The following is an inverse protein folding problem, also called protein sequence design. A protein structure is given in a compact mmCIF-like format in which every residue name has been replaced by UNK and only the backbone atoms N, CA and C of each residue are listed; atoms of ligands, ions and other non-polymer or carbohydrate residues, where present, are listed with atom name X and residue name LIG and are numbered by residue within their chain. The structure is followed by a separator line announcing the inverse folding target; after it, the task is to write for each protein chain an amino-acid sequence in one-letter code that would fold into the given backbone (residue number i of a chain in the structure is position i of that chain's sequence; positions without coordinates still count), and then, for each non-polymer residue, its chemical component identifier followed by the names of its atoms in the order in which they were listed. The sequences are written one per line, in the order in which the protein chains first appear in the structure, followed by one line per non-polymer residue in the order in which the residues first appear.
data_IF_162371403573
#
_entry.id   IF_162371403573
#
_cell.length_a   1.000
_cell.length_b   1.000
_cell.length_c   1.000
_cell.angle_alpha   90.00
_cell.angle_beta   90.00
_cell.angle_gamma   90.00
#
_symmetry.space_group_name_H-M   'P 1'
#
loop_
_entity.id
_entity.type
_entity.pdbx_description
1 polymer ?
#
# COMPACT_ATOMS: atom_id res chain seq x y z
N UNK A 1 17.43 -23.90 -7.46
CA UNK A 1 16.72 -22.26 -7.75
C UNK A 1 16.70 -22.62 -6.02
N UNK A 2 16.93 -22.50 -5.08
CA UNK A 2 17.17 -21.97 -3.73
C UNK A 2 16.62 -20.84 -2.74
N UNK A 3 15.09 -20.67 -2.92
CA UNK A 3 14.11 -19.81 -2.14
C UNK A 3 14.11 -19.50 -0.99
N UNK A 4 14.94 -18.60 -1.00
CA UNK A 4 15.65 -18.18 0.31
C UNK A 4 14.44 -17.45 1.12
N UNK A 5 13.47 -18.06 1.81
CA UNK A 5 12.53 -17.67 2.62
C UNK A 5 12.96 -16.88 3.81
N UNK A 6 13.50 -15.58 3.87
CA UNK A 6 13.28 -14.81 4.56
C UNK A 6 11.95 -14.19 5.06
N UNK A 7 11.91 -15.13 6.09
CA UNK A 7 10.80 -14.56 7.40
C UNK A 7 10.72 -12.98 7.82
N UNK A 8 10.47 -12.46 7.11
CA UNK A 8 10.85 -10.72 7.32
C UNK A 8 9.39 -11.06 8.38
N UNK A 9 9.76 -10.39 10.00
CA UNK A 9 9.32 -9.76 10.97
C UNK A 9 8.61 -8.66 10.49
N UNK A 10 8.23 -8.42 9.91
CA UNK A 10 7.82 -7.29 8.88
C UNK A 10 6.23 -6.95 9.37
N UNK A 11 5.67 -5.95 9.95
CA UNK A 11 4.50 -5.70 10.67
C UNK A 11 3.75 -5.75 9.55
N UNK A 12 2.37 -6.44 9.52
CA UNK A 12 1.51 -6.78 8.60
C UNK A 12 1.01 -4.89 8.14
N UNK A 13 1.22 -3.83 8.98
CA UNK A 13 1.13 -2.31 8.78
C UNK A 13 1.89 -2.22 7.71
N UNK A 14 3.15 -2.69 8.25
CA UNK A 14 4.75 -1.81 7.12
C UNK A 14 4.33 -2.74 5.73
N UNK A 15 3.87 -3.90 5.65
CA UNK A 15 3.87 -4.56 4.34
C UNK A 15 2.65 -3.51 3.55
N UNK A 16 1.61 -3.48 4.33
CA UNK A 16 0.41 -2.58 3.45
C UNK A 16 1.13 -1.32 3.11
N UNK A 17 1.55 -0.65 3.87
CA UNK A 17 1.74 0.53 3.38
C UNK A 17 3.36 0.93 2.14
N UNK A 18 3.58 -0.46 2.47
CA UNK A 18 4.64 -1.00 1.26
C UNK A 18 4.19 -1.21 -0.18
N UNK A 19 3.19 -1.73 -0.32
CA UNK A 19 2.51 -2.22 -1.14
C UNK A 19 1.92 -0.86 -1.50
N UNK A 20 1.41 -0.21 -0.78
CA UNK A 20 0.38 1.44 -1.62
C UNK A 20 1.61 1.90 -1.72
N UNK A 21 3.09 2.21 -1.36
CA UNK A 21 3.83 3.18 -1.93
C UNK A 21 4.34 2.58 -3.34
N UNK A 22 4.63 1.20 -3.34
CA UNK A 22 4.67 0.42 -4.86
C UNK A 22 3.58 1.04 -5.80
N UNK A 23 2.03 0.77 -5.40
CA UNK A 23 1.38 1.15 -6.08
C UNK A 23 1.34 2.75 -6.87
N UNK A 24 1.82 3.95 -5.86
CA UNK A 24 1.92 4.68 -6.02
C UNK A 24 2.99 5.47 -7.02
N UNK A 25 4.52 4.73 -7.09
CA UNK A 25 5.37 4.60 -7.99
C UNK A 25 5.16 3.84 -9.23
N UNK A 26 4.47 2.99 -9.31
CA UNK A 26 3.91 2.56 -10.53
C UNK A 26 2.99 3.19 -11.50
N UNK A 27 2.32 4.36 -11.10
CA UNK A 27 0.95 5.71 -10.99
C UNK A 27 2.14 6.32 -12.06
N UNK A 28 2.93 6.97 -10.52
CA UNK A 28 3.90 8.18 -11.74
C UNK A 28 4.71 7.31 -12.70
N UNK A 29 4.70 6.09 -12.65
CA UNK A 29 5.73 5.81 -14.05
C UNK A 29 4.69 5.88 -15.12
N UNK A 30 3.50 5.05 -14.98
CA UNK A 30 2.47 5.34 -16.09
C UNK A 30 1.76 6.54 -16.28
N UNK A 31 1.76 7.80 -15.57
CA UNK A 31 1.76 9.18 -15.72
C UNK A 31 2.47 9.57 -16.60
N UNK A 32 3.86 9.26 -15.97
CA UNK A 32 5.00 9.69 -17.18
C UNK A 32 5.01 9.41 -18.64
N UNK A 33 5.08 8.15 -18.70
CA UNK A 33 5.07 7.32 -19.95
C UNK A 33 4.00 8.40 -20.61
N UNK A 34 2.46 8.35 -19.95
CA UNK A 34 0.85 8.85 -21.06
C UNK A 34 1.84 10.29 -21.24
N UNK A 35 2.36 10.79 -20.58
CA UNK A 35 2.49 12.52 -20.66
C UNK A 35 3.79 12.52 -21.67
N UNK A 36 4.63 11.50 -21.70
CA UNK A 36 5.46 11.83 -22.61
C UNK A 36 5.28 11.38 -24.21
N UNK A 37 4.71 10.43 -24.19
CA UNK A 37 3.78 9.81 -25.66
C UNK A 37 3.06 10.48 -26.27
N UNK A 38 2.26 11.57 -25.41
CA UNK A 38 1.66 12.75 -25.43
C UNK A 38 2.00 14.06 -26.14
N UNK A 39 3.13 14.43 -25.60
CA UNK A 39 3.86 15.68 -25.72
C UNK A 39 3.79 15.69 -26.97
N UNK A 40 4.39 14.57 -27.87
CA UNK A 40 4.38 14.69 -28.97
C UNK A 40 3.33 14.87 -30.19
N UNK A 41 2.33 15.49 -29.90
CA UNK A 41 0.77 15.32 -30.53
C UNK A 41 -0.10 16.67 -29.84
N UNK A 42 0.66 17.89 -29.48
CA UNK A 42 0.03 18.79 -29.19
C UNK A 42 -1.35 18.93 -28.58
N UNK A 43 -1.18 18.21 -27.29
CA UNK A 43 -2.27 18.37 -26.33
C UNK A 43 -2.92 19.61 -26.01
N UNK A 44 -3.85 19.71 -26.02
CA UNK A 44 -4.96 20.59 -25.49
C UNK A 44 -4.43 21.07 -24.30
N UNK A 45 -4.12 22.40 -23.52
CA UNK A 45 -3.25 22.91 -22.56
C UNK A 45 -4.32 22.01 -21.08
N UNK A 46 -5.85 21.68 -21.38
CA UNK A 46 -6.76 21.41 -20.51
C UNK A 46 -6.03 20.32 -19.58
N UNK A 47 -6.22 19.11 -20.74
CA UNK A 47 -5.64 17.86 -20.22
C UNK A 47 -3.81 17.56 -20.26
N UNK A 48 -3.47 18.56 -19.91
CA UNK A 48 -1.27 18.39 -19.72
C UNK A 48 -1.83 18.55 -18.51
N UNK A 49 -2.81 19.68 -18.04
CA UNK A 49 -3.43 20.68 -16.64
C UNK A 49 -4.08 19.50 -15.66
N UNK A 50 -4.58 18.61 -16.17
CA UNK A 50 -5.34 17.65 -15.51
C UNK A 50 -4.58 16.25 -14.90
N UNK A 51 -3.57 16.03 -15.95
CA UNK A 51 -2.59 15.58 -16.06
C UNK A 51 -1.83 15.79 -14.74
N UNK A 52 -1.02 17.19 -15.08
CA UNK A 52 0.03 17.46 -14.09
C UNK A 52 -0.94 17.45 -12.67
N UNK A 53 -1.73 17.85 -12.56
CA UNK A 53 -2.19 17.97 -11.56
C UNK A 53 -2.73 16.77 -10.09
N UNK A 54 -2.90 15.87 -11.32
CA UNK A 54 -3.01 14.25 -11.03
C UNK A 54 -2.20 13.44 -9.88
N UNK A 55 -0.58 13.94 -10.79
CA UNK A 55 0.74 13.59 -10.69
C UNK A 55 1.06 14.00 -9.75
N UNK A 56 0.78 15.48 -9.35
CA UNK A 56 0.84 16.42 -8.07
C UNK A 56 0.09 15.30 -6.78
N UNK A 57 -1.02 14.90 -7.05
CA UNK A 57 -2.01 14.48 -5.93
C UNK A 57 -1.05 13.06 -5.48
N UNK A 58 -0.91 12.62 -6.90
CA UNK A 58 -0.12 11.19 -6.31
C UNK A 58 0.94 11.51 -5.69
N UNK A 59 1.86 12.11 -6.46
CA UNK A 59 3.34 12.63 -5.58
C UNK A 59 3.17 12.92 -4.09
N UNK A 60 2.21 13.69 -3.53
CA UNK A 60 1.74 13.97 -2.27
C UNK A 60 1.54 12.66 -1.33
N UNK A 61 0.33 11.78 -1.93
CA UNK A 61 0.06 10.16 -1.26
C UNK A 61 1.34 9.92 -1.09
N UNK A 62 2.32 9.46 -2.11
CA UNK A 62 3.71 8.90 -2.14
C UNK A 62 4.47 9.14 -0.72
N UNK A 63 4.80 10.74 -0.72
CA UNK A 63 5.25 11.51 0.32
C UNK A 63 4.72 11.15 1.97
N UNK A 64 3.59 10.81 1.90
CA UNK A 64 2.54 10.89 3.01
C UNK A 64 2.59 9.52 3.53
N UNK A 65 2.67 8.81 2.45
CA UNK A 65 2.57 7.01 2.93
C UNK A 65 4.15 6.62 3.42
N UNK A 66 5.08 7.64 2.90
CA UNK A 66 6.37 7.33 3.18
C UNK A 66 6.75 7.94 4.21
N UNK A 67 6.41 9.01 5.01
CA UNK A 67 6.30 9.72 6.17
C UNK A 67 6.01 8.50 6.99
N UNK A 68 4.72 8.33 6.86
CA UNK A 68 3.98 7.32 7.66
C UNK A 68 5.13 5.91 7.86
N UNK A 69 5.60 5.52 7.01
CA UNK A 69 6.07 4.32 6.82
C UNK A 69 7.20 4.76 8.14
N UNK A 70 8.04 6.25 7.32
CA UNK A 70 9.49 6.42 8.30
C UNK A 70 9.17 6.52 9.98
N UNK A 71 8.10 7.08 10.07
CA UNK A 71 7.54 7.55 11.65
C UNK A 71 7.11 5.59 12.25
N UNK A 72 6.04 5.06 11.44
CA UNK A 72 6.20 3.42 11.99
C UNK A 72 7.58 2.86 12.11
N UNK A 73 8.85 2.80 11.45
CA UNK A 73 9.98 2.45 11.94
C UNK A 73 10.49 3.30 13.04
N UNK A 74 10.43 4.69 13.17
CA UNK A 74 10.87 4.97 14.46
C UNK A 74 10.46 4.99 15.32
N UNK A 75 9.32 4.04 15.38
CA UNK A 75 8.50 4.09 16.90
C UNK A 75 9.06 2.40 17.20
N UNK A 76 9.15 1.53 16.05
CA UNK A 76 9.79 0.65 16.36
C UNK A 76 10.83 0.19 16.87
N UNK A 77 12.20 1.41 15.84
CA UNK A 77 13.44 1.70 16.79
C UNK A 77 13.28 2.60 18.12
N UNK A 78 12.25 2.60 18.38
CA UNK A 78 12.69 3.00 19.95
C UNK A 78 12.12 2.10 20.87
N UNK A 79 11.20 1.44 20.47
CA UNK A 79 10.96 0.18 21.00
C UNK A 79 12.16 -1.05 21.65
N UNK A 80 12.76 -1.16 20.43
CA UNK A 80 14.17 -1.79 20.12
C UNK A 80 14.59 -1.45 21.00
N UNK A 81 15.21 -0.54 20.93
CA UNK A 81 16.16 0.44 21.40
C UNK A 81 15.98 0.11 23.37
N UNK A 82 14.76 0.46 23.55
CA UNK A 82 14.34 -0.10 25.71
C UNK A 82 14.94 -1.30 25.54
N UNK A 83 13.91 -1.74 24.50
CA UNK A 83 14.25 -3.60 25.06
C UNK A 83 15.95 -3.79 25.07
N UNK A 84 16.66 -3.56 24.11
CA UNK A 84 18.17 -3.69 24.29
C UNK A 84 18.67 -3.42 25.67
N UNK A 85 18.40 -1.72 25.71
CA UNK A 85 18.52 -0.99 27.11
C UNK A 85 17.95 -2.37 28.21
N UNK A 86 17.01 -2.77 28.29
CA UNK A 86 16.70 -3.26 29.31
C UNK A 86 17.44 -4.25 29.53
N UNK A 87 17.64 -5.79 28.33
CA UNK A 87 18.59 -6.58 28.05
C UNK A 87 20.04 -6.06 28.25
N UNK A 88 20.64 -5.20 28.07
CA UNK A 88 22.16 -5.33 28.37
C UNK A 88 22.32 -4.72 30.13
N UNK A 89 20.99 -4.11 30.30
CA UNK A 89 20.90 -3.98 32.12
C UNK A 89 21.07 -5.57 33.04
N UNK A 90 20.03 -6.20 32.67
CA UNK A 90 19.91 -7.95 33.06
C UNK A 90 21.45 -8.63 33.11
N UNK A 91 21.52 -8.45 31.66
CA UNK A 91 23.00 -9.03 31.11
C UNK A 91 23.77 -8.77 32.05
N UNK A 92 24.15 -7.46 32.74
CA UNK A 92 24.88 -6.96 33.36
C UNK A 92 25.15 -7.42 35.02
N UNK A 93 23.79 -7.41 35.62
CA UNK A 93 23.53 -7.79 36.56
C UNK A 93 23.76 -9.32 36.50
N UNK A 94 22.91 -10.03 35.90
CA UNK A 94 23.53 -11.34 35.81
C UNK A 94 24.93 -12.07 35.96
N UNK A 95 25.58 -11.13 34.88
CA UNK A 95 26.98 -11.97 34.79
C UNK A 95 27.80 -10.92 36.03
N UNK A 96 27.41 -10.10 36.80
CA UNK A 96 27.78 -10.14 37.66
C UNK A 96 27.86 -10.99 39.08
N UNK A 97 26.36 -11.58 39.24
CA UNK A 97 25.96 -11.95 40.12
C UNK A 97 26.66 -13.53 39.93
N UNK A 98 26.36 -14.21 38.50
CA UNK A 98 27.23 -14.91 38.18
C UNK A 98 29.19 -15.29 38.65
N UNK A 99 29.75 -14.21 38.29
CA UNK A 99 31.02 -13.61 38.44
C UNK A 99 31.29 -13.72 39.96
N UNK A 100 30.71 -13.23 41.07
CA UNK A 100 30.76 -13.78 42.40
C UNK A 100 30.43 -14.86 42.93
N UNK A 101 29.62 -15.36 42.01
CA UNK A 101 29.06 -17.16 42.66
C UNK A 101 30.49 -17.71 42.38
N UNK A 102 30.78 -17.79 41.04
CA UNK A 102 31.59 -18.19 40.98
C UNK A 102 33.65 -18.06 40.93
N UNK A 103 33.43 -17.00 41.93
CA UNK A 103 34.72 -16.56 42.53
C UNK A 103 34.65 -16.95 44.09
N UNK A 104 33.24 -17.22 44.56
CA UNK A 104 33.19 -17.43 45.73
C UNK A 104 33.39 -18.98 46.08
N UNK A 105 32.76 -19.66 44.60
CA UNK A 105 32.94 -21.27 45.06
C UNK A 105 34.41 -21.55 44.64
N UNK A 106 35.14 -20.76 43.89
CA UNK A 106 36.72 -20.88 43.93
C UNK A 106 37.26 -20.65 44.55
N UNK A 107 37.48 -19.78 45.79
CA UNK A 107 37.35 -19.47 46.63
C UNK A 107 37.38 -20.68 48.10
N UNK A 108 36.33 -21.01 48.11
CA UNK A 108 35.47 -22.14 49.04
C UNK A 108 36.58 -23.41 48.43
N UNK A 109 37.27 -23.68 47.67
CA UNK A 109 37.85 -24.78 47.26
C UNK A 109 39.32 -25.23 47.72
N UNK A 110 39.45 -23.73 47.96
CA UNK A 110 41.20 -23.96 48.52
C UNK A 110 41.47 -24.46 49.90
N UNK A 111 40.34 -24.50 50.75
CA UNK A 111 40.89 -24.59 52.07
C UNK A 111 40.53 -26.01 52.58
N UNK A 112 39.26 -26.80 52.31
CA UNK A 112 38.43 -28.38 51.95
C UNK A 112 37.92 -28.59 51.51
N UNK A 113 38.03 -29.40 50.66
CA UNK A 113 37.49 -29.96 49.52
C UNK A 113 36.13 -30.36 49.73
N UNK A 114 35.40 -29.73 49.07
CA UNK A 114 33.44 -30.57 48.88
C UNK A 114 33.43 -31.63 49.51
N UNK A 115 34.39 -33.02 49.26
CA UNK A 115 34.38 -33.98 49.85
C UNK A 115 34.53 -33.83 51.44
N UNK A 116 35.31 -33.06 51.63
CA UNK A 116 35.46 -32.76 53.30
C UNK A 116 34.57 -31.56 53.73
N UNK A 117 33.64 -31.36 53.21
CA UNK A 117 32.55 -30.41 53.49
C UNK A 117 30.88 -31.91 54.16
N UNK A 118 31.15 -32.47 53.07
CA UNK A 118 30.50 -33.51 53.06
C UNK A 118 30.82 -34.68 54.50
N UNK A 119 32.02 -34.64 54.56
CA UNK A 119 32.64 -36.15 55.68
C UNK A 119 32.98 -35.21 57.10
N UNK A 120 32.60 -33.52 57.10
CA UNK A 120 32.67 -33.36 58.30
C UNK A 120 30.96 -32.78 58.90
N UNK A 121 29.93 -33.98 58.16
CA UNK A 121 28.74 -34.17 58.72
C UNK A 121 28.72 -34.93 60.23
N UNK A 122 28.20 -34.60 61.06
CA UNK A 122 27.46 -35.42 62.18
C UNK A 122 26.52 -35.81 62.54
N UNK A 123 25.85 -36.35 61.05
CA UNK A 123 25.45 -37.38 60.89
C UNK A 123 24.93 -37.45 59.44
N UNK A 124 24.23 -38.96 59.05
CA UNK A 124 23.96 -38.78 57.86
C UNK A 124 22.94 -37.85 57.40
N UNK A 125 21.90 -37.65 57.77
CA UNK A 125 20.91 -37.03 57.54
C UNK A 125 21.45 -35.56 56.95
N UNK A 126 22.04 -35.05 57.99
CA UNK A 126 22.80 -33.73 57.38
C UNK A 126 23.53 -33.74 56.31
N UNK A 127 24.53 -34.91 56.34
CA UNK A 127 25.33 -35.37 55.14
C UNK A 127 24.70 -35.11 54.03
N UNK A 128 22.95 -35.78 54.09
CA UNK A 128 22.05 -36.23 52.92
C UNK A 128 22.07 -34.64 52.38
N UNK A 129 21.26 -33.69 53.17
CA UNK A 129 21.06 -32.05 53.07
C UNK A 129 21.97 -31.18 52.58
N UNK A 130 23.49 -31.57 53.07
CA UNK A 130 24.52 -30.96 52.52
C UNK A 130 25.03 -31.32 50.79
N UNK A 131 25.05 -32.84 50.72
CA UNK A 131 24.90 -33.07 49.58
C UNK A 131 23.14 -32.27 48.37
N UNK A 132 22.25 -32.60 48.74
CA UNK A 132 21.14 -31.95 48.15
C UNK A 132 21.51 -31.00 48.21
N UNK A 133 21.89 -29.82 48.93
CA UNK A 133 22.17 -28.08 48.62
C UNK A 133 23.48 -28.01 47.34
N UNK A 134 24.67 -28.83 47.69
CA UNK A 134 25.87 -29.23 46.49
C UNK A 134 24.74 -29.08 44.80
N UNK A 135 24.16 -29.95 44.69
CA UNK A 135 23.56 -30.38 43.43
C UNK A 135 22.11 -28.91 43.54
N UNK A 136 21.40 -28.44 44.35
CA UNK A 136 20.79 -27.72 43.89
C UNK A 136 21.52 -26.38 43.58
N UNK A 137 22.84 -26.04 43.96
CA UNK A 137 23.63 -25.16 44.06
C UNK A 137 24.30 -25.07 42.74
N UNK A 138 24.94 -26.17 42.13
CA UNK A 138 25.03 -26.65 40.78
C UNK A 138 24.09 -26.61 39.57
N UNK A 139 23.35 -26.73 39.80
CA UNK A 139 21.85 -26.48 39.07
C UNK A 139 21.49 -25.25 38.74
N UNK A 140 21.54 -24.80 39.31
CA UNK A 140 21.43 -22.82 39.56
C UNK A 140 22.28 -22.29 38.78
N UNK A 141 24.00 -22.90 39.33
CA UNK A 141 25.22 -22.10 38.13
C UNK A 141 24.82 -22.63 36.81
N UNK A 142 24.52 -23.64 36.02
CA UNK A 142 23.74 -23.96 35.07
C UNK A 142 22.88 -23.58 34.38
N UNK A 143 21.82 -23.01 35.15
CA UNK A 143 20.79 -22.48 34.91
C UNK A 143 21.36 -20.71 34.83
N UNK A 144 21.66 -20.00 35.57
CA UNK A 144 22.36 -18.86 34.96
C UNK A 144 23.16 -18.90 34.14
N UNK A 145 24.32 -19.78 33.65
CA UNK A 145 24.94 -19.37 32.29
C UNK A 145 23.97 -20.02 30.88
N UNK A 146 23.43 -20.69 31.21
CA UNK A 146 21.96 -21.07 29.76
C UNK A 146 21.58 -19.45 29.92
N UNK A 147 20.92 -18.98 30.77
CA UNK A 147 20.07 -17.84 30.57
C UNK A 147 20.60 -17.11 30.27
N UNK A 148 22.09 -16.38 30.44
CA UNK A 148 22.89 -15.52 29.99
C UNK A 148 23.53 -15.49 28.56
N UNK A 149 23.58 -17.13 27.96
CA UNK A 149 23.68 -17.26 26.69
C UNK A 149 22.71 -16.68 25.95
N UNK A 150 21.37 -16.89 26.67
CA UNK A 150 20.44 -17.05 25.54
C UNK A 150 19.86 -15.41 25.52
N UNK A 151 19.51 -14.72 26.21
CA UNK A 151 19.48 -13.21 26.67
C UNK A 151 21.06 -12.81 25.77
N UNK A 152 21.97 -13.18 25.32
CA UNK A 152 23.24 -12.79 24.45
C UNK A 152 22.66 -12.79 23.38
N UNK A 153 22.29 -14.34 22.45
CA UNK A 153 21.94 -14.11 21.84
C UNK A 153 20.87 -13.28 21.09
N UNK A 154 19.91 -13.18 22.03
CA UNK A 154 18.69 -12.59 21.50
C UNK A 154 19.68 -10.99 21.63
N UNK A 155 20.27 -10.35 22.53
CA UNK A 155 20.58 -9.12 22.24
C UNK A 155 21.44 -8.86 20.85
N UNK A 156 22.05 -9.78 20.36
CA UNK A 156 23.21 -9.87 19.35
C UNK A 156 21.96 -9.83 18.26
N UNK A 157 20.86 -10.85 18.09
CA UNK A 157 20.07 -11.16 16.99
C UNK A 157 18.76 -9.40 16.85
N UNK A 158 18.45 -8.90 18.07
CA UNK A 158 17.84 -7.34 18.49
C UNK A 158 18.99 -6.31 17.94
N UNK A 159 20.00 -6.34 17.39
CA UNK A 159 21.38 -5.31 17.44
C UNK A 159 21.22 -5.20 16.19
N UNK A 160 21.48 -6.51 15.62
CA UNK A 160 21.26 -6.87 13.81
C UNK A 160 20.00 -6.38 13.22
N UNK A 161 18.96 -6.78 13.91
CA UNK A 161 17.40 -6.12 13.63
C UNK A 161 17.31 -4.64 13.37
N UNK A 162 18.40 -3.91 14.38
CA UNK A 162 18.10 -2.71 14.81
C UNK A 162 18.96 -1.98 13.61
N UNK A 163 19.79 -2.27 13.41
CA UNK A 163 20.73 -1.24 12.57
C UNK A 163 20.40 -1.79 11.15
N UNK A 164 19.56 -2.92 10.88
CA UNK A 164 18.99 -3.04 9.41
C UNK A 164 17.87 -2.16 9.42
N UNK A 165 17.29 -1.83 10.45
CA UNK A 165 16.09 -0.90 10.34
C UNK A 165 16.27 0.91 10.46
N UNK A 166 17.89 1.02 11.02
CA UNK A 166 17.91 2.61 11.20
C UNK A 166 18.28 2.39 9.60
N UNK A 167 19.09 1.32 8.68
CA UNK A 167 19.22 1.96 7.22
C UNK A 167 18.10 1.49 6.35
N UNK A 168 16.63 1.07 6.59
CA UNK A 168 16.05 0.68 5.59
C UNK A 168 15.39 2.34 5.89
N UNK A 169 15.09 3.56 7.54
CA UNK A 169 14.53 4.31 7.75
C UNK A 169 15.41 5.18 6.78
N UNK A 170 16.63 4.89 6.90
CA UNK A 170 17.41 6.38 6.04
C UNK A 170 17.23 6.24 4.67
N UNK A 171 17.41 5.24 4.12
CA UNK A 171 16.92 5.35 2.76
C UNK A 171 15.39 5.42 2.77
N UNK A 172 14.47 5.38 3.19
CA UNK A 172 13.16 5.99 2.84
C UNK A 172 13.00 7.63 3.65
N UNK A 173 14.33 8.29 4.10
CA UNK A 173 14.20 9.65 3.99
C UNK A 173 14.62 9.82 2.99
N UNK A 174 15.56 9.45 2.50
CA UNK A 174 16.48 9.91 1.17
C UNK A 174 15.60 9.84 0.02
N UNK A 175 14.76 8.41 -0.09
CA UNK A 175 13.61 8.73 -1.21
C UNK A 175 13.00 9.43 -0.84
N UNK A 176 12.20 10.00 0.42
CA UNK A 176 11.25 11.35 0.65
C UNK A 176 11.89 12.76 0.03
N UNK A 177 13.14 12.49 0.62
CA UNK A 177 13.79 13.98 0.02
C UNK A 177 13.80 14.11 -1.37
N UNK A 178 13.84 13.17 -1.88
CA UNK A 178 13.97 12.79 -3.69
C UNK A 178 12.53 13.62 -4.13
N UNK A 179 11.57 12.60 -3.51
CA UNK A 179 10.44 12.97 -3.95
C UNK A 179 9.84 14.50 -3.90
N UNK A 180 9.81 14.80 -2.54
CA UNK A 180 10.18 16.33 -2.49
C UNK A 180 10.54 17.32 -3.13
N UNK A 181 11.55 17.49 -3.57
CA UNK A 181 12.32 18.13 -4.76
C UNK A 181 11.66 18.12 -5.98
N UNK A 182 11.40 16.65 -6.31
CA UNK A 182 10.56 16.55 -7.46
C UNK A 182 9.03 16.97 -7.36
N UNK A 183 8.52 17.26 -6.29
CA UNK A 183 6.91 17.79 -6.29
C UNK A 183 7.13 19.27 -6.25
N UNK A 184 8.40 20.00 -5.84
CA UNK A 184 8.86 21.23 -6.10
C UNK A 184 8.58 21.65 -7.66
N UNK A 185 9.06 20.60 -8.41
CA UNK A 185 9.40 21.08 -9.58
C UNK A 185 8.51 21.05 -10.20
N UNK A 186 7.21 20.01 -9.93
CA UNK A 186 5.87 19.59 -10.69
C UNK A 186 5.15 21.14 -10.16
N UNK A 187 5.00 21.31 -8.83
CA UNK A 187 4.52 22.56 -8.39
C UNK A 187 4.61 23.77 -9.01
N UNK A 188 6.05 23.88 -9.61
CA UNK A 188 6.40 24.95 -10.66
C UNK A 188 5.95 24.84 -12.07
N UNK A 189 6.17 23.53 -12.68
CA UNK A 189 4.87 23.45 -13.64
C UNK A 189 3.87 23.43 -13.79
N UNK A 190 3.02 23.26 -12.58
CA UNK A 190 1.78 23.87 -12.40
C UNK A 190 1.58 24.94 -12.44
N UNK A 191 2.17 25.80 -11.56
CA UNK A 191 2.10 27.20 -11.44
C UNK A 191 1.98 27.56 -12.62
N UNK A 192 3.42 27.66 -13.65
CA UNK A 192 3.46 28.23 -14.62
C UNK A 192 2.21 27.75 -16.06
N UNK A 193 1.88 26.98 -15.72
CA UNK A 193 0.89 26.25 -16.64
C UNK A 193 -0.55 26.99 -16.31
N UNK A 194 -0.97 27.25 -15.13
CA UNK A 194 -2.15 27.88 -14.27
C UNK A 194 -2.08 29.24 -14.78
N UNK A 195 -1.23 29.97 -14.59
CA UNK A 195 -0.46 31.22 -15.24
C UNK A 195 -1.00 31.38 -16.45
N UNK A 196 -0.81 30.15 -17.40
CA UNK A 196 -1.30 30.61 -18.90
C UNK A 196 -2.80 30.56 -18.84
N UNK A 197 -3.08 29.74 -18.10
CA UNK A 197 -4.85 29.44 -18.41
C UNK A 197 -5.10 30.02 -17.83
N UNK A 198 -5.12 30.72 -16.87
CA UNK A 198 -5.65 31.98 -15.79
C UNK A 198 -5.91 33.29 -17.36
N UNK A 199 -4.93 33.63 -18.00
CA UNK A 199 -4.91 34.62 -18.86
C UNK A 199 -5.59 34.39 -19.74
N UNK A 200 -6.30 32.86 -20.43
CA UNK A 200 -7.15 32.66 -21.61
C UNK A 200 -8.71 31.94 -20.82
N UNK A 201 -8.75 31.97 -19.50
CA UNK A 201 -9.54 31.42 -18.51
C UNK A 201 -11.46 31.37 -19.48
N UNK A 202 -11.74 32.76 -19.97
CA UNK A 202 -12.88 33.16 -20.48
C UNK A 202 -12.91 31.54 -21.48
N UNK A 203 -11.97 31.88 -22.53
CA UNK A 203 -11.93 30.39 -23.66
C UNK A 203 -11.92 29.33 -23.19
N UNK A 204 -11.18 28.71 -21.97
CA UNK A 204 -10.93 27.26 -21.84
C UNK A 204 -12.62 27.24 -20.96
N UNK A 205 -12.98 28.20 -20.39
CA UNK A 205 -14.40 27.78 -19.41
C UNK A 205 -15.57 27.87 -21.02
N UNK A 206 -15.48 28.78 -22.15
CA UNK A 206 -15.99 28.10 -23.01
C UNK A 206 -15.93 26.39 -24.03
N UNK A 207 -14.54 25.98 -24.11
CA UNK A 207 -14.21 24.92 -24.36
C UNK A 207 -14.90 23.97 -23.38
N UNK A 208 -14.38 24.24 -22.47
CA UNK A 208 -14.95 23.08 -21.39
C UNK A 208 -16.61 23.14 -21.60
N UNK A 209 -17.86 23.80 -21.17
CA UNK A 209 -18.79 24.18 -21.54
C UNK A 209 -18.85 23.23 -22.76
N UNK A 210 -18.41 23.71 -24.30
CA UNK A 210 -18.71 22.99 -25.28
C UNK A 210 -18.53 21.75 -25.49
N UNK A 211 -17.23 21.14 -24.70
CA UNK A 211 -17.28 19.37 -24.53
C UNK A 211 -18.05 19.01 -23.59
N UNK A 212 -18.41 19.70 -22.56
CA UNK A 212 -19.78 18.91 -21.91
C UNK A 212 -20.93 18.96 -22.77
N UNK A 213 -21.58 20.02 -23.21
CA UNK A 213 -22.99 19.65 -24.59
C UNK A 213 -22.65 18.99 -25.67
N UNK A 214 -21.30 18.57 -25.94
CA UNK A 214 -20.97 17.22 -26.98
C UNK A 214 -20.95 15.78 -26.04
N UNK A 215 -20.55 15.31 -24.95
CA UNK A 215 -20.69 14.64 -24.27
C UNK A 215 -22.28 14.46 -23.36
N UNK A 216 -22.94 15.59 -23.70
CA UNK A 216 -24.66 15.81 -23.16
C UNK A 216 -25.18 15.13 -24.43
N UNK A 217 -25.12 15.65 -25.26
CA UNK A 217 -25.59 15.17 -26.81
C UNK A 217 -25.59 13.30 -26.86
N UNK A 218 -24.05 13.05 -26.93
CA UNK A 218 -24.19 11.57 -26.76
C UNK A 218 -24.79 10.51 -25.69
N UNK A 219 -24.59 11.56 -24.43
CA UNK A 219 -25.31 10.95 -23.47
C UNK A 219 -26.60 10.27 -23.74
N UNK A 220 -27.60 11.94 -24.25
CA UNK A 220 -28.82 11.51 -24.58
C UNK A 220 -29.30 10.86 -25.69
N UNK A 221 -28.36 10.43 -26.70
CA UNK A 221 -27.84 9.31 -27.69
C UNK A 221 -28.34 7.87 -27.48
N UNK A 222 -27.18 7.83 -26.45
CA UNK A 222 -27.18 6.32 -25.86
C UNK A 222 -28.37 6.26 -24.64
N UNK A 223 -29.01 6.54 -24.19
CA UNK A 223 -30.09 6.88 -23.59
C UNK A 223 -31.56 6.46 -24.27
N UNK A 224 -31.42 6.82 -25.28
CA UNK A 224 -32.43 6.71 -27.24
C UNK A 224 -31.97 5.29 -27.18
N UNK A 225 -31.01 5.41 -27.49
CA UNK A 225 -30.73 3.07 -28.11
C UNK A 225 -30.97 2.47 -26.84
N UNK A 226 -30.44 3.15 -25.81
CA UNK A 226 -30.89 1.74 -24.94
C UNK A 226 -32.80 2.10 -24.59
N UNK A 227 -33.55 2.75 -24.92
CA UNK A 227 -34.99 2.68 -24.54
C UNK A 227 -35.26 1.93 -25.88
N UNK A 228 -34.82 2.28 -26.89
CA UNK A 228 -34.97 1.68 -28.09
C UNK A 228 -34.59 0.14 -28.08
N UNK A 229 -33.52 -0.46 -27.53
CA UNK A 229 -33.09 -2.00 -26.91
C UNK A 229 -34.29 -2.36 -25.96
N UNK A 230 -34.89 -2.02 -25.24
CA UNK A 230 -35.53 -1.76 -24.48
C UNK A 230 -36.93 -2.65 -25.46
N UNK A 231 -37.40 -1.22 -25.66
CA UNK A 231 -38.97 -1.43 -26.21
C UNK A 231 -38.47 -2.55 -27.65
N UNK A 232 -37.79 -3.40 -28.07
CA UNK A 232 -37.77 -3.80 -29.13
C UNK A 232 -37.53 -5.21 -28.41
N UNK A 233 -36.81 -5.14 -27.66
CA UNK A 233 -36.54 -6.52 -26.69
C UNK A 233 -38.26 -6.86 -25.87
N UNK A 234 -38.83 -6.06 -25.46
CA UNK A 234 -40.19 -6.20 -24.79
C UNK A 234 -41.27 -6.82 -25.55
N UNK A 235 -41.36 -5.75 -26.90
CA UNK A 235 -41.57 -6.53 -28.20
C UNK A 235 -41.92 -7.76 -28.23
N UNK A 236 -40.68 -8.06 -28.89
CA UNK A 236 -40.36 -9.43 -29.26
C UNK A 236 -40.85 -10.76 -27.79
N UNK A 237 -40.99 -9.93 -26.43
CA UNK A 237 -41.25 -11.28 -25.40
C UNK A 237 -42.88 -10.89 -25.47
N UNK A 238 -43.82 -10.28 -26.53
CA UNK A 238 -45.23 -10.21 -26.19
C UNK A 238 -45.66 -9.40 -25.03
N UNK A 239 -45.09 -8.41 -24.47
CA UNK A 239 -45.69 -7.26 -23.81
C UNK A 239 -45.33 -6.17 -23.92
N UNK A 240 -46.27 -4.85 -23.58
CA UNK A 240 -46.49 -3.90 -23.51
C UNK A 240 -45.02 -2.76 -23.95
N UNK A 241 -44.93 -1.76 -24.15
CA UNK A 241 -43.50 -0.95 -24.18
C UNK A 241 -43.45 0.09 -23.75
N UNK A 242 -44.09 0.14 -22.44
CA UNK A 242 -44.06 0.56 -21.37
C UNK A 242 -43.48 0.43 -20.48
N UNK A 243 -42.56 -0.69 -20.08
CA UNK A 243 -41.83 -1.06 -18.77
C UNK A 243 -40.37 0.25 -19.10
N UNK A 244 -40.10 0.13 -18.26
CA UNK A 244 -39.02 1.25 -18.25
C UNK A 244 -37.78 0.17 -17.49
N UNK A 245 -37.58 -1.05 -17.93
CA UNK A 245 -36.96 -1.92 -17.78
C UNK A 245 -36.93 -3.20 -18.80
N UNK A 246 -35.74 -4.14 -18.86
CA UNK A 246 -35.72 -5.28 -19.79
C UNK A 246 -36.65 -5.98 -19.23
N UNK A 247 -37.47 -6.78 -19.40
CA UNK A 247 -38.17 -8.30 -19.30
C UNK A 247 -37.27 -8.97 -19.30
N UNK A 248 -36.30 -9.51 -18.95
CA UNK A 248 -35.28 -10.74 -18.71
C UNK A 248 -36.22 -11.83 -18.87
N UNK A 249 -35.47 -12.52 -19.82
CA UNK A 249 -35.30 -13.93 -19.96
C UNK A 249 -34.71 -14.92 -18.73
N UNK A 250 -35.49 -16.04 -18.37
CA UNK A 250 -34.77 -16.54 -17.39
C UNK A 250 -33.24 -16.62 -17.17
N UNK A 251 -32.36 -16.89 -18.52
CA UNK A 251 -31.34 -16.83 -18.52
C UNK A 251 -30.64 -15.45 -18.48
N UNK A 252 -31.64 -14.17 -18.96
CA UNK A 252 -30.97 -12.86 -18.95
C UNK A 252 -31.26 -12.92 -17.51
N UNK A 253 -32.04 -13.12 -16.54
CA UNK A 253 -32.27 -12.65 -14.47
C UNK A 253 -30.88 -13.51 -14.44
N UNK A 254 -30.99 -14.74 -14.75
CA UNK A 254 -29.34 -15.63 -14.01
C UNK A 254 -28.29 -14.63 -14.32
N UNK A 255 -27.97 -14.09 -15.93
CA UNK A 255 -26.92 -13.28 -15.79
C UNK A 255 -26.58 -11.81 -15.36
N UNK A 256 -27.69 -11.73 -14.87
CA UNK A 256 -28.29 -10.20 -14.05
C UNK A 256 -28.10 -10.38 -12.31
N UNK A 257 -27.99 -10.85 -11.95
CA UNK A 257 -27.91 -11.81 -10.92
C UNK A 257 -26.55 -11.86 -10.55
N UNK A 258 -25.65 -13.03 -11.72
CA UNK A 258 -24.57 -13.26 -11.86
C UNK A 258 -23.42 -12.02 -11.67
N UNK A 259 -23.93 -10.68 -12.56
CA UNK A 259 -23.29 -9.70 -12.90
C UNK A 259 -23.15 -8.82 -11.23
N UNK A 260 -24.49 -8.90 -10.36
CA UNK A 260 -24.78 -8.39 -9.20
C UNK A 260 -23.86 -8.67 -8.20
N UNK A 261 -24.29 -10.17 -8.56
CA UNK A 261 -23.09 -10.86 -7.53
C UNK A 261 -21.55 -10.55 -7.54
N UNK A 262 -21.10 -10.29 -8.54
CA UNK A 262 -19.46 -9.55 -8.90
C UNK A 262 -19.20 -8.25 -8.75
N UNK A 263 -20.44 -8.02 -7.93
CA UNK A 263 -19.71 -6.65 -7.74
C UNK A 263 -18.57 -6.59 -6.76
N UNK A 264 -17.93 -5.31 -7.48
CA UNK A 264 -16.22 -4.97 -6.45
C UNK A 264 -15.52 -6.08 -6.80
N UNK A 265 -15.96 -7.43 -7.78
CA UNK A 265 -14.53 -8.38 -7.97
C UNK A 265 -14.74 -8.52 -9.84
N UNK A 266 -15.57 -7.61 -10.63
CA UNK A 266 -15.02 -7.49 -12.11
C UNK A 266 -13.68 -7.08 -12.67
N UNK A 267 -13.64 -7.35 -13.75
CA UNK A 267 -12.14 -7.72 -13.83
C UNK A 267 -12.02 -5.96 -14.43
N UNK A 268 -10.86 -5.57 -14.39
CA UNK A 268 -10.04 -3.87 -15.06
C UNK A 268 -10.33 -4.04 -16.61
N UNK A 269 -11.20 -3.23 -17.26
CA UNK A 269 -11.15 -3.32 -18.39
C UNK A 269 -9.49 -3.54 -19.68
N UNK A 270 -8.78 -2.95 -19.25
CA UNK A 270 -7.76 -2.48 -19.70
C UNK A 270 -6.92 -2.97 -18.86
N UNK A 271 -5.48 -3.11 -19.72
CA UNK A 271 -4.62 -3.80 -19.06
C UNK A 271 -3.52 -3.07 -17.99
N UNK A 272 -3.52 -1.96 -18.41
CA UNK A 272 -2.80 -0.51 -17.69
C UNK A 272 -3.17 0.64 -18.31
N UNK A 273 -4.14 1.30 -16.96
CA UNK A 273 -4.98 2.46 -17.24
C UNK A 273 -4.80 3.51 -16.17
N UNK A 274 -5.07 5.08 -16.03
CA UNK A 274 -5.39 6.08 -14.94
C UNK A 274 -7.06 6.23 -14.88
N UNK A 275 -7.70 6.35 -13.81
CA UNK A 275 -8.93 7.00 -13.98
C UNK A 275 -8.53 8.90 -14.22
N UNK A 276 -9.20 9.31 -15.10
CA UNK A 276 -9.11 11.04 -15.41
C UNK A 276 -10.61 11.52 -14.46
N UNK A 277 -11.43 11.21 -15.07
CA UNK A 277 -12.43 11.64 -14.70
C UNK A 277 -13.43 10.25 -14.15
N UNK A 278 -14.25 10.61 -12.86
CA UNK A 278 -14.92 9.88 -12.15
C UNK A 278 -16.27 9.75 -12.35
N UNK A 279 -16.82 8.62 -11.63
CA UNK A 279 -18.83 8.99 -11.92
C UNK A 279 -18.92 9.72 -11.39
N UNK A 280 -19.93 10.90 -11.96
CA UNK A 280 -21.01 12.15 -10.90
C UNK A 280 -20.53 13.18 -11.58
N UNK A 281 -20.60 14.21 -10.70
CA UNK A 281 -21.12 15.90 -11.19
C UNK A 281 -19.39 16.11 -10.38
N UNK A 282 -18.37 16.98 -11.07
CA UNK A 282 -17.07 17.24 -10.28
C UNK A 282 -16.70 18.87 -11.13
N UNK A 283 -15.74 19.59 -10.14
CA UNK A 283 -15.57 20.82 -10.41
C UNK A 283 -14.54 20.31 -11.47
N UNK A 284 -14.67 21.56 -12.41
CA UNK A 284 -13.06 21.20 -14.01
C UNK A 284 -12.23 21.46 -13.35
N UNK A 285 -10.54 20.76 -13.60
CA UNK A 285 -9.06 21.08 -12.64
C UNK A 285 -9.13 22.56 -12.85
N UNK A 286 -9.25 23.06 -13.78
CA UNK A 286 -8.72 24.54 -14.43
C UNK A 286 -9.91 25.54 -14.23
N UNK A 287 -11.20 25.34 -14.10
CA UNK A 287 -12.10 26.20 -13.20
C UNK A 287 -13.17 25.81 -12.75
N UNK A 288 -12.77 25.71 -11.51
CA UNK A 288 -13.70 25.49 -9.75
C UNK A 288 -15.40 25.85 -10.24
N UNK A 289 -15.68 26.61 -11.03
CA UNK A 289 -17.09 27.12 -11.41
C UNK A 289 -17.56 26.44 -12.25
N UNK A 290 -17.09 25.39 -13.55
CA UNK A 290 -17.57 24.58 -14.02
C UNK A 290 -17.56 23.21 -13.66
N UNK A 291 -18.76 22.71 -13.52
CA UNK A 291 -19.33 21.59 -13.34
C UNK A 291 -19.02 20.75 -14.47
N UNK A 292 -18.08 19.62 -14.74
CA UNK A 292 -18.00 18.31 -15.50
C UNK A 292 -19.11 17.19 -14.98
N UNK A 293 -19.89 16.38 -15.86
CA UNK A 293 -20.78 15.55 -15.77
C UNK A 293 -20.18 14.38 -16.23
N UNK A 294 -20.03 13.35 -15.19
CA UNK A 294 -19.85 12.02 -16.00
C UNK A 294 -21.21 11.20 -15.80
N UNK A 295 -21.33 10.45 -16.61
CA UNK A 295 -22.21 9.41 -16.32
C UNK A 295 -21.48 7.85 -16.33
N UNK A 296 -20.03 7.90 -16.81
CA UNK A 296 -19.67 6.60 -16.07
C UNK A 296 -18.11 6.99 -15.58
N UNK A 297 -17.15 6.03 -15.81
CA UNK A 297 -15.18 6.30 -15.41
C UNK A 297 -14.78 7.18 -16.35
N UNK A 298 -13.91 7.80 -16.85
CA UNK A 298 -12.88 7.99 -17.61
C UNK A 298 -11.14 7.09 -17.70
N UNK A 299 -10.80 6.23 -18.38
CA UNK A 299 -9.74 5.50 -17.93
C UNK A 299 -8.84 5.66 -19.15
N UNK A 300 -7.41 6.58 -18.45
CA UNK A 300 -6.24 7.18 -19.86
C UNK A 300 -5.82 5.72 -20.01
N UNK A 301 -4.98 5.10 -21.04
CA UNK A 301 -4.62 4.16 -21.42
C UNK A 301 -3.68 4.51 -22.93
N UNK A 302 -2.67 3.73 -22.56
CA UNK A 302 -1.66 3.31 -23.77
C UNK A 302 -2.41 3.42 -25.33
N UNK A 303 -1.84 4.34 -26.73
CA UNK A 303 -2.81 4.32 -27.56
C UNK A 303 -2.81 2.69 -28.33
N UNK A 304 -3.74 2.56 -28.95
CA UNK A 304 -4.49 0.84 -29.25
C UNK A 304 -4.02 -0.61 -28.34
N UNK A 305 -4.35 -0.09 -27.11
CA UNK A 305 -4.24 -0.77 -25.92
C UNK A 305 -5.87 -1.76 -26.12
N UNK A 306 -5.81 -3.05 -26.15
CA UNK A 306 -6.67 -3.87 -26.43
C UNK A 306 -7.42 -3.76 -25.20
N UNK A 307 -8.96 -2.94 -25.27
CA UNK A 307 -10.31 -3.12 -24.27
C UNK A 307 -10.95 -4.47 -24.18
N UNK A 308 -10.78 -4.88 -22.92
CA UNK A 308 -11.88 -6.09 -22.27
C UNK A 308 -13.53 -6.07 -22.31
N UNK A 309 -14.03 -6.58 -22.64
CA UNK A 309 -15.60 -6.43 -21.72
C UNK A 309 -15.22 -7.29 -20.08
N UNK A 310 -15.43 -6.16 -19.17
CA UNK A 310 -15.83 -6.85 -17.88
C UNK A 310 -16.77 -7.99 -17.30
N UNK A 311 -16.86 -8.08 -18.00
CA UNK A 311 -18.49 -9.40 -18.04
C UNK A 311 -19.13 -9.81 -19.47
N UNK A 312 -19.42 -10.97 -19.31
CA UNK A 312 -20.11 -11.90 -20.48
C UNK A 312 -21.67 -10.75 -20.95
N UNK A 313 -21.58 -10.90 -22.21
CA UNK A 313 -22.79 -10.12 -23.26
C UNK A 313 -22.82 -9.90 -24.17
N UNK A 314 -24.03 -9.41 -25.02
CA UNK A 314 -24.15 -8.73 -26.30
C UNK A 314 -24.06 -7.15 -26.69
N UNK A 315 -23.29 -7.07 -27.36
CA UNK A 315 -22.92 -5.42 -28.10
C UNK A 315 -24.24 -5.23 -28.80
N UNK A 316 -24.96 -4.12 -27.91
CA UNK A 316 -25.80 -3.70 -28.68
C UNK A 316 -25.83 -2.77 -29.63
N UNK A 317 -24.57 -1.48 -29.52
CA UNK A 317 -24.53 -0.90 -30.33
C UNK A 317 -22.95 0.15 -30.21
N UNK A 318 -22.29 0.37 -31.36
CA UNK A 318 -20.71 0.65 -31.33
C UNK A 318 -21.46 2.03 -32.09
N UNK A 319 -21.51 3.34 -31.05
CA UNK A 319 -20.65 4.70 -31.57
C UNK A 319 -19.64 5.06 -31.42
N UNK A 320 -18.53 5.82 -32.91
CA UNK A 320 -17.89 6.53 -33.36
C UNK A 320 -17.89 7.40 -33.35
N UNK A 321 -16.96 8.51 -32.77
CA UNK A 321 -16.84 10.35 -32.65
C UNK A 321 -15.62 10.58 -33.58
N UNK A 322 -16.23 11.57 -34.29
CA UNK A 322 -15.27 11.52 -35.49
C UNK A 322 -14.07 12.15 -35.10
N UNK A 323 -13.69 12.32 -33.97
CA UNK A 323 -12.44 12.60 -33.10
C UNK A 323 -12.15 11.87 -31.48
N UNK A 324 -13.47 10.95 -31.15
CA UNK A 324 -13.14 10.24 -30.30
C UNK A 324 -12.83 8.64 -30.29
N UNK A 325 -13.03 8.12 -28.96
CA UNK A 325 -12.39 6.64 -29.22
C UNK A 325 -14.16 6.04 -29.39
N UNK A 326 -14.36 5.00 -30.21
CA UNK A 326 -15.47 4.30 -30.11
C UNK A 326 -16.02 3.73 -28.94
N UNK A 327 -17.44 3.95 -28.78
CA UNK A 327 -18.33 4.11 -27.67
C UNK A 327 -18.86 2.46 -27.66
N UNK A 328 -18.83 1.39 -26.78
CA UNK A 328 -19.49 0.16 -27.17
C UNK A 328 -20.66 0.22 -25.74
#
# INVERSE_FOLDING_TARGET
MFSCFCTQAQSKKQQELEAKRQEYLKEIQQINNLLFSDKKKEKSIISVSEDLNYKVSVRKNLIKITNDQANLLTREITSNQKEITSLRDQLKYLKEDYAAMVVKSYKSKSEQSRIMFLLSSDNFQQAYKRLQYIRQYQAYQKEQGEEIKQKTQKLQELNKSLLKQKADKDKLIEENRLAKKRLEDDLKEHETLMASVRKNLSTYASQIKTKQQQVDKIDKEIERLIREAIAESNKKAGKSSNSNGFDLTPAGKALAANFEANKGKLPWPVRTGIIKVRYGTQPSPIDKTVFIKSNGIRIATDKGSKVRAVFNGEVLAVQSAKHGNPSV
#
